data_IF_705767605934
#
_entry.id   IF_705767605934
#
_cell.length_a   1.000
_cell.length_b   1.000
_cell.length_c   1.000
_cell.angle_alpha   90.00
_cell.angle_beta   90.00
_cell.angle_gamma   90.00
#
_symmetry.space_group_name_H-M   'P 1'
#
loop_
_entity.id
_entity.type
_entity.pdbx_description
1 polymer ?
#
# COMPACT_ATOMS: atom_id res chain seq x y z
N UNK A 1 -6.34 -42.07 25.28
CA UNK A 1 -5.67 -40.73 25.91
C UNK A 1 -4.91 -40.50 25.02
N UNK A 2 -3.66 -41.42 24.79
CA UNK A 2 -2.69 -40.83 23.53
C UNK A 2 -3.17 -40.40 22.46
N UNK A 3 -3.63 -41.47 21.82
CA UNK A 3 -4.62 -40.48 20.62
C UNK A 3 -5.04 -38.95 20.42
N UNK A 4 -5.63 -38.84 22.06
CA UNK A 4 -6.58 -37.44 21.85
C UNK A 4 -5.66 -36.21 21.68
N UNK A 5 -4.06 -36.59 22.18
CA UNK A 5 -3.29 -35.61 22.40
C UNK A 5 -2.89 -35.01 21.30
N UNK A 6 -2.53 -36.27 20.47
CA UNK A 6 -2.00 -36.34 18.89
C UNK A 6 -3.18 -35.64 18.07
N UNK A 7 -4.25 -35.47 18.46
CA UNK A 7 -5.32 -35.33 17.24
C UNK A 7 -5.33 -33.37 17.73
N UNK A 8 -5.00 -33.20 19.37
CA UNK A 8 -5.23 -31.86 19.79
C UNK A 8 -4.04 -30.65 19.55
N UNK A 9 -2.79 -31.47 19.57
CA UNK A 9 -1.61 -31.24 18.73
C UNK A 9 -1.51 -30.83 17.27
N UNK A 10 -1.99 -31.35 16.31
CA UNK A 10 -2.18 -31.56 14.73
C UNK A 10 -3.49 -30.09 14.36
N UNK A 11 -4.08 -29.98 15.78
CA UNK A 11 -5.07 -29.21 15.44
C UNK A 11 -4.44 -27.64 15.84
N UNK A 12 -4.29 -27.48 16.86
CA UNK A 12 -3.41 -26.32 16.97
C UNK A 12 -2.35 -25.87 16.22
N UNK A 13 -1.80 -26.73 15.17
CA UNK A 13 -0.73 -26.44 14.16
C UNK A 13 -1.24 -25.75 12.98
N UNK A 14 -2.23 -26.27 13.14
CA UNK A 14 -3.20 -25.46 11.43
C UNK A 14 -3.59 -23.72 11.80
N UNK A 15 -3.88 -23.73 13.00
CA UNK A 15 -4.31 -22.36 13.28
C UNK A 15 -3.23 -21.05 13.60
N UNK A 16 -2.25 -21.62 13.37
CA UNK A 16 -1.31 -20.36 13.55
C UNK A 16 -0.55 -19.59 12.13
N UNK A 17 -1.88 -19.49 11.10
CA UNK A 17 -1.74 -18.29 10.33
C UNK A 17 -1.53 -17.12 10.82
N UNK A 18 -0.52 -16.48 11.04
CA UNK A 18 0.05 -15.31 11.51
C UNK A 18 -0.90 -14.43 10.89
N UNK A 19 -1.77 -13.42 11.41
CA UNK A 19 -2.08 -11.81 10.79
C UNK A 19 -1.05 -11.22 9.57
N UNK A 20 -1.48 -11.40 8.87
CA UNK A 20 -0.56 -10.49 7.89
C UNK A 20 -1.81 -8.99 6.99
N UNK A 21 -1.12 -8.43 7.17
CA UNK A 21 -2.29 -6.75 6.69
C UNK A 21 -2.13 -7.03 4.83
N UNK A 22 -2.50 -6.74 3.88
CA UNK A 22 -2.22 -6.41 2.89
C UNK A 22 -3.15 -5.40 2.22
N UNK A 23 -2.37 -4.61 1.52
CA UNK A 23 -2.54 -3.07 0.94
C UNK A 23 -2.19 -3.04 -1.06
N UNK A 24 -3.63 -3.06 -1.61
CA UNK A 24 -3.40 -2.78 -2.76
C UNK A 24 -3.76 -1.11 -2.83
N UNK A 25 -2.93 -0.74 -3.87
CA UNK A 25 -3.38 0.66 -4.37
C UNK A 25 -3.54 0.87 -6.20
N UNK A 26 -4.35 0.86 -6.65
CA UNK A 26 -4.09 1.20 -8.15
C UNK A 26 -4.61 2.64 -8.35
N UNK A 27 -3.18 3.17 -8.82
CA UNK A 27 -2.55 4.61 -9.39
C UNK A 27 -3.31 4.92 -10.67
N UNK A 28 -4.14 5.85 -10.84
CA UNK A 28 -4.07 6.01 -12.03
C UNK A 28 -3.22 7.58 -12.07
N UNK A 29 -2.07 7.83 -13.19
CA UNK A 29 -2.34 9.48 -14.33
C UNK A 29 -3.04 9.71 -14.42
N UNK A 30 -4.19 10.52 -14.46
CA UNK A 30 -5.04 11.37 -15.36
C UNK A 30 -4.68 12.75 -15.98
N UNK A 31 -3.05 12.90 -15.63
CA UNK A 31 -2.37 13.51 -16.06
C UNK A 31 -2.02 13.72 -17.94
N UNK A 32 -1.67 14.85 -18.56
CA UNK A 32 -0.81 14.74 -19.75
C UNK A 32 -0.03 14.64 -20.18
N UNK A 33 1.07 14.47 -19.17
CA UNK A 33 2.21 14.04 -18.87
C UNK A 33 2.75 12.92 -18.21
N UNK A 34 3.93 12.24 -18.22
CA UNK A 34 4.20 10.94 -17.29
C UNK A 34 4.89 11.18 -15.78
N UNK A 35 4.61 11.02 -15.09
CA UNK A 35 4.76 11.21 -13.52
C UNK A 35 5.58 9.99 -12.79
N UNK A 36 6.51 10.46 -12.12
CA UNK A 36 7.25 9.26 -11.14
C UNK A 36 6.27 9.95 -9.78
N UNK A 37 5.84 8.60 -8.90
CA UNK A 37 4.86 8.78 -7.89
C UNK A 37 6.06 7.86 -6.38
N UNK A 38 6.52 8.60 -5.63
CA UNK A 38 7.11 8.18 -4.43
C UNK A 38 6.68 7.81 -3.35
N UNK A 39 6.48 6.85 -2.62
CA UNK A 39 6.03 6.45 -1.36
C UNK A 39 7.03 6.52 -0.75
N UNK A 40 7.41 7.80 0.69
CA UNK A 40 8.37 7.81 1.34
C UNK A 40 8.00 7.55 2.72
N UNK A 41 8.93 6.39 3.42
CA UNK A 41 9.14 6.14 4.90
C UNK A 41 10.20 7.01 5.51
N UNK A 42 10.23 7.90 6.68
CA UNK A 42 11.20 8.60 6.71
C UNK A 42 11.18 7.59 8.20
N UNK A 43 10.28 7.21 8.53
CA UNK A 43 10.72 5.97 9.83
C UNK A 43 11.75 4.65 9.69
N UNK A 44 11.36 4.38 8.12
CA UNK A 44 11.99 3.35 7.82
C UNK A 44 12.90 3.11 7.19
N UNK A 45 13.21 4.49 6.49
CA UNK A 45 14.06 5.44 5.80
C UNK A 45 14.23 4.71 4.36
N UNK A 46 13.12 4.48 3.84
CA UNK A 46 12.88 3.40 2.77
C UNK A 46 12.12 4.23 2.16
N UNK A 47 11.79 4.10 0.57
CA UNK A 47 11.53 4.71 -0.75
C UNK A 47 10.86 3.74 -1.60
N UNK A 48 9.54 3.64 -1.75
CA UNK A 48 9.00 2.91 -3.37
C UNK A 48 8.60 3.74 -4.15
N UNK A 49 8.87 3.62 -5.73
CA UNK A 49 8.88 4.82 -6.81
C UNK A 49 8.04 3.61 -8.01
N UNK A 50 7.22 4.52 -8.14
CA UNK A 50 6.58 3.83 -9.67
C UNK A 50 6.72 5.00 -10.36
N UNK A 51 6.98 4.81 -11.75
CA UNK A 51 7.14 5.16 -12.84
C UNK A 51 5.17 5.34 -14.01
N UNK A 52 4.51 6.22 -13.97
CA UNK A 52 3.10 5.80 -14.72
C UNK A 52 3.34 7.29 -15.49
N UNK A 53 2.92 6.40 -16.99
CA UNK A 53 2.48 7.24 -18.09
C UNK A 53 1.26 7.79 -18.60
N UNK A 54 0.65 8.83 -18.81
CA UNK A 54 -0.62 9.45 -19.62
C UNK A 54 -1.52 8.16 -19.46
N UNK A 55 -2.45 8.47 -18.75
CA UNK A 55 -3.40 7.39 -18.76
C UNK A 55 -3.18 5.89 -18.44
N UNK A 56 -2.11 6.00 -17.55
CA UNK A 56 -1.98 4.63 -17.19
C UNK A 56 -2.37 4.55 -15.68
N UNK A 57 -2.66 2.98 -15.26
CA UNK A 57 -3.01 2.60 -14.01
C UNK A 57 -1.52 1.77 -13.44
N UNK A 58 -1.03 1.88 -12.52
CA UNK A 58 -0.29 1.23 -12.00
C UNK A 58 -0.86 1.08 -10.87
N UNK A 59 -0.09 -0.70 -10.57
CA UNK A 59 -0.37 -1.22 -8.90
C UNK A 59 0.77 -1.12 -8.13
N UNK A 60 -0.06 -0.66 -7.03
CA UNK A 60 1.08 -0.62 -5.57
C UNK A 60 0.61 -1.83 -4.87
N UNK A 61 1.76 -2.42 -3.86
CA UNK A 61 1.69 -3.58 -3.24
C UNK A 61 2.60 -3.44 -2.00
N UNK A 62 1.78 -3.90 -1.36
CA UNK A 62 2.21 -4.26 0.31
C UNK A 62 2.30 -5.41 0.86
N UNK A 63 2.85 -5.82 1.99
CA UNK A 63 2.17 -6.87 2.70
C UNK A 63 2.26 -8.41 1.76
N UNK A 64 1.95 -8.45 0.67
CA UNK A 64 2.24 -9.73 0.14
C UNK A 64 3.19 -10.91 0.17
N UNK A 65 2.99 -12.04 0.95
CA UNK A 65 3.87 -13.48 1.21
C UNK A 65 4.54 -13.49 0.27
N UNK A 66 5.70 -13.36 -0.10
CA UNK A 66 6.32 -13.78 -1.55
C UNK A 66 7.33 -15.37 -1.10
N UNK A 67 6.58 -16.04 0.34
CA UNK A 67 6.95 -16.96 0.83
C UNK A 67 8.55 -17.25 1.57
N UNK A 68 8.33 -16.54 2.16
CA UNK A 68 9.26 -16.46 3.50
C UNK A 68 8.42 -15.51 4.92
N UNK A 69 7.84 -16.56 5.33
CA UNK A 69 7.67 -15.87 7.02
C UNK A 69 7.63 -13.98 7.13
N UNK A 70 6.66 -13.78 6.17
CA UNK A 70 6.03 -12.55 6.55
C UNK A 70 5.06 -12.13 8.51
N UNK A 71 6.12 -12.17 9.50
CA UNK A 71 5.29 -11.98 11.14
C UNK A 71 5.33 -10.73 11.76
N UNK A 72 4.61 -9.67 11.14
CA UNK A 72 3.67 -8.80 11.85
C UNK A 72 3.21 -8.18 11.20
N UNK A 73 2.08 -7.87 11.87
CA UNK A 73 0.90 -6.43 11.14
C UNK A 73 1.47 -5.43 11.24
N UNK A 74 2.28 -4.98 10.25
CA UNK A 74 2.96 -3.86 9.68
C UNK A 74 3.15 -3.11 8.30
N UNK A 75 2.04 -3.08 7.84
CA UNK A 75 2.24 -2.36 6.53
C UNK A 75 3.29 -1.30 6.59
N UNK A 76 4.60 -0.99 5.79
CA UNK A 76 5.42 0.16 5.83
C UNK A 76 4.40 1.36 6.46
N UNK A 77 4.94 2.07 7.10
CA UNK A 77 4.34 3.33 7.32
C UNK A 77 5.17 4.34 6.21
N UNK A 78 4.36 5.04 5.25
CA UNK A 78 4.79 6.05 4.56
C UNK A 78 3.91 6.95 5.10
N UNK A 79 5.15 7.94 5.50
CA UNK A 79 4.28 9.74 5.76
C UNK A 79 3.92 10.55 4.50
N UNK A 80 4.37 9.97 3.74
CA UNK A 80 4.22 11.47 2.59
C UNK A 80 4.24 10.13 1.00
N UNK A 81 3.26 11.26 -0.37
CA UNK A 81 3.50 10.63 -1.00
C UNK A 81 3.97 12.03 -1.88
N UNK A 82 5.17 11.58 -2.86
CA UNK A 82 5.77 12.28 -3.30
C UNK A 82 5.40 12.70 -5.44
N UNK A 83 4.80 13.34 -5.63
CA UNK A 83 4.54 13.33 -7.54
C UNK A 83 5.88 14.42 -8.06
N UNK A 84 6.61 13.47 -8.89
CA UNK A 84 7.60 14.44 -9.68
C UNK A 84 7.33 14.02 -10.99
N UNK A 85 7.79 14.84 -12.03
CA UNK A 85 7.81 15.01 -13.51
C UNK A 85 8.94 14.20 -13.40
N UNK A 86 9.54 13.98 -15.31
CA UNK A 86 10.68 13.10 -15.51
C UNK A 86 11.93 14.05 -15.24
N UNK A 87 12.23 14.84 -14.98
CA UNK A 87 12.69 16.13 -14.68
C UNK A 87 13.60 16.16 -13.06
N UNK A 88 12.82 15.24 -12.39
CA UNK A 88 12.66 15.24 -11.29
C UNK A 88 12.58 16.25 -10.30
N UNK A 89 11.24 17.42 -10.94
CA UNK A 89 11.03 18.14 -9.95
C UNK A 89 9.76 17.80 -9.64
N UNK A 90 9.65 18.30 -8.36
CA UNK A 90 8.43 18.44 -7.21
C UNK A 90 7.31 19.03 -7.57
N UNK A 91 6.19 17.98 -8.07
CA UNK A 91 5.07 18.63 -9.15
C UNK A 91 3.75 18.59 -7.71
N UNK A 92 3.76 18.29 -6.74
CA UNK A 92 3.28 17.66 -5.30
C UNK A 92 3.59 16.95 -4.19
N UNK A 93 3.37 16.87 -3.08
CA UNK A 93 3.61 16.43 -1.94
C UNK A 93 2.45 16.49 -1.20
N UNK A 94 1.83 14.72 -1.21
CA UNK A 94 0.86 14.03 -0.33
C UNK A 94 1.47 13.83 0.99
N UNK A 95 0.58 14.47 2.40
CA UNK A 95 1.23 14.07 3.94
C UNK A 95 0.37 13.41 4.12
N UNK A 96 0.46 12.91 5.15
CA UNK A 96 -0.87 11.97 6.35
C UNK A 96 -2.29 13.19 6.56
N UNK A 97 -1.36 14.69 6.87
CA UNK A 97 -2.46 15.52 6.85
C UNK A 97 -3.08 16.00 5.78
N UNK A 98 -2.89 15.48 4.61
CA UNK A 98 -3.63 15.80 3.27
C UNK A 98 -4.86 14.98 3.03
N UNK A 99 -6.31 15.57 3.41
CA UNK A 99 -7.27 14.96 3.32
C UNK A 99 -7.60 13.70 2.36
N UNK A 100 -7.10 12.77 3.07
CA UNK A 100 -7.40 11.36 2.13
C UNK A 100 -6.25 11.04 0.83
N UNK A 101 -5.40 11.70 0.67
CA UNK A 101 -4.05 11.82 -0.09
C UNK A 101 -2.73 10.95 0.15
N UNK A 102 -2.88 9.93 1.77
CA UNK A 102 -1.88 9.39 2.08
C UNK A 102 -2.46 8.43 2.07
N UNK A 103 -1.76 7.14 1.49
CA UNK A 103 -2.36 5.75 1.37
C UNK A 103 -2.92 4.68 2.70
N UNK A 104 -2.13 4.89 3.51
CA UNK A 104 -2.69 4.52 4.57
C UNK A 104 -3.97 4.93 6.02
N UNK A 105 -3.95 6.50 6.08
CA UNK A 105 -5.12 6.99 6.32
C UNK A 105 -6.42 7.93 5.98
N UNK A 106 -6.72 7.03 5.04
CA UNK A 106 -8.05 7.56 3.44
C UNK A 106 -9.08 6.66 4.28
N UNK A 107 -10.00 7.56 5.30
CA UNK A 107 -11.79 7.70 5.29
C UNK A 107 -12.26 8.14 3.96
N UNK A 108 -11.84 8.91 3.05
CA UNK A 108 -12.49 9.64 2.54
C UNK A 108 -12.64 9.16 0.42
N UNK A 109 -12.40 8.01 0.65
CA UNK A 109 -11.97 7.49 -0.97
C UNK A 109 -13.12 6.47 -0.91
N UNK A 110 -12.85 5.57 -2.45
CA UNK A 110 -13.53 4.34 -2.95
C UNK A 110 -11.92 3.46 -2.24
N UNK A 111 -12.63 3.02 -0.70
CA UNK A 111 -11.57 2.31 0.16
C UNK A 111 -12.60 1.02 0.05
N UNK A 112 -11.85 -0.26 -0.21
CA UNK A 112 -13.01 -1.13 0.54
C UNK A 112 -11.88 -1.89 1.10
N UNK A 113 -12.61 -2.60 2.34
CA UNK A 113 -11.92 -3.89 3.46
C UNK A 113 -12.39 -4.89 2.32
N UNK A 114 -12.23 -5.43 1.73
CA UNK A 114 -12.85 -7.05 1.29
C UNK A 114 -12.60 -7.81 2.49
N UNK A 115 -11.75 -7.87 3.13
CA UNK A 115 -11.67 -8.48 4.54
C UNK A 115 -10.82 -8.00 5.65
N UNK A 116 -11.14 -8.30 6.90
CA UNK A 116 -10.59 -7.64 7.90
C UNK A 116 -9.12 -7.41 7.54
N UNK A 117 -8.24 -7.67 7.04
CA UNK A 117 -6.42 -7.26 6.67
C UNK A 117 -6.41 -7.07 5.25
N UNK A 118 -7.34 -7.12 4.54
CA UNK A 118 -6.95 -6.27 2.73
C UNK A 118 -7.86 -5.10 2.71
N UNK A 119 -7.09 -3.98 2.37
CA UNK A 119 -7.40 -2.68 2.02
C UNK A 119 -6.86 -2.59 0.87
N UNK A 120 -7.75 -2.56 -0.13
CA UNK A 120 -7.55 -1.69 -1.67
C UNK A 120 -8.13 -0.04 -1.47
N UNK A 121 -7.37 0.03 -2.35
CA UNK A 121 -6.99 1.69 -2.88
C UNK A 121 -7.47 1.87 -4.24
N UNK A 122 -8.13 3.18 -4.95
CA UNK A 122 -8.12 3.45 -6.11
C UNK A 122 -7.52 4.86 -5.96
N UNK A 123 -6.61 5.35 -6.81
CA UNK A 123 -5.61 6.85 -6.58
C UNK A 123 -5.74 7.60 -7.75
N UNK A 124 -6.14 8.65 -8.01
CA UNK A 124 -5.77 9.10 -9.53
C UNK A 124 -5.35 10.39 -9.24
N UNK A 125 -4.53 11.02 -9.92
CA UNK A 125 -3.67 11.99 -9.94
C UNK A 125 -3.95 12.49 -11.12
N UNK A 126 -4.79 14.32 -10.76
CA UNK A 126 -5.30 14.79 -11.89
C UNK A 126 -4.37 15.71 -12.11
N UNK A 127 -4.67 16.90 -13.18
CA UNK A 127 -3.90 18.01 -13.80
C UNK A 127 -3.84 18.87 -12.51
N UNK A 128 -4.96 19.19 -12.00
CA UNK A 128 -5.36 20.11 -10.98
C UNK A 128 -4.29 19.87 -9.81
N UNK A 129 -4.09 18.51 -9.55
CA UNK A 129 -2.64 17.98 -8.42
C UNK A 129 -1.66 18.74 -8.99
N UNK A 130 -0.85 18.41 -10.06
CA UNK A 130 0.08 18.98 -10.52
C UNK A 130 0.55 20.34 -11.36
N UNK A 131 -0.75 21.66 -10.95
CA UNK A 131 -0.45 22.65 -11.57
C UNK A 131 0.46 23.41 -10.37
#
# INVERSE_FOLDING_TARGET
MKNVIVLSALATSLLSCDPVSDLEANIENVTAQPIRVEFVSTVEGESKTLQIAPNEIKLFQEGFDIGSTYLEPSLTQYDSVVVRNENNHVLKVYKETTAGKNIFTIRDWISSEPSKRFFLYEFEIQNQDIQ
#
